data_IF_162361732124
#
_entry.id   IF_162361732124
#
_cell.length_a   1.000
_cell.length_b   1.000
_cell.length_c   1.000
_cell.angle_alpha   90.00
_cell.angle_beta   90.00
_cell.angle_gamma   90.00
#
_symmetry.space_group_name_H-M   'P 1'
#
loop_
_entity.id
_entity.type
_entity.pdbx_description
1 polymer ?
#
# COMPACT_ATOMS: atom_id res chain seq x y z
N UNK A 1 6.93 -16.35 2.60
CA UNK A 1 6.66 -14.54 2.17
C UNK A 1 5.32 -14.92 1.46
N UNK A 2 4.62 -13.62 1.61
CA UNK A 2 3.14 -13.61 0.87
C UNK A 2 3.03 -12.69 0.34
N UNK A 3 2.33 -12.47 -0.77
CA UNK A 3 2.02 -11.22 -1.81
C UNK A 3 0.22 -11.08 -1.91
N UNK A 4 0.03 -9.78 -1.61
CA UNK A 4 -1.33 -9.25 -1.61
C UNK A 4 -0.97 -8.73 -3.12
N UNK A 5 -1.81 -8.90 -4.17
CA UNK A 5 -2.16 -8.65 -5.23
C UNK A 5 -3.22 -7.16 -5.57
N UNK A 6 -3.11 -6.36 -6.76
CA UNK A 6 -3.94 -5.50 -6.67
C UNK A 6 -5.13 -5.61 -6.95
N UNK A 7 -5.57 -7.28 -7.41
CA UNK A 7 -6.68 -7.75 -7.58
C UNK A 7 -7.59 -7.67 -6.23
N UNK A 8 -6.73 -8.15 -5.20
CA UNK A 8 -6.77 -8.17 -3.76
C UNK A 8 -7.50 -7.03 -3.17
N UNK A 9 -6.72 -5.99 -3.30
CA UNK A 9 -6.49 -4.81 -3.04
C UNK A 9 -7.57 -3.80 -3.48
N UNK A 10 -8.14 -4.36 -4.54
CA UNK A 10 -9.10 -3.93 -5.42
C UNK A 10 -10.72 -4.43 -5.11
N UNK A 11 -10.63 -5.53 -4.57
CA UNK A 11 -12.07 -6.29 -4.06
C UNK A 11 -12.14 -5.72 -3.04
N UNK A 12 -11.57 -5.47 -1.83
CA UNK A 12 -11.96 -4.25 -0.88
C UNK A 12 -12.56 -3.40 -1.10
N UNK A 13 -12.14 -2.32 -2.42
CA UNK A 13 -12.08 -0.58 -2.87
C UNK A 13 -13.60 -1.28 -2.97
N UNK A 14 -13.65 -2.35 -3.77
CA UNK A 14 -15.28 -2.69 -4.61
C UNK A 14 -16.60 -2.79 -3.32
N UNK A 15 -15.95 -4.07 -2.28
CA UNK A 15 -17.04 -3.71 -1.27
C UNK A 15 -17.11 -2.18 -0.47
N UNK A 16 -16.38 -1.22 -0.15
CA UNK A 16 -16.63 -0.61 0.24
C UNK A 16 -17.27 0.47 -0.35
N UNK A 17 -17.23 0.77 -1.60
CA UNK A 17 -17.90 1.75 -3.09
C UNK A 17 -19.31 1.39 -2.56
N UNK A 18 -19.54 -0.21 -2.42
CA UNK A 18 -20.96 -0.23 -2.46
C UNK A 18 -21.63 0.15 -1.22
N UNK A 19 -21.02 0.56 -0.19
CA UNK A 19 -21.65 0.72 0.99
C UNK A 19 -21.59 2.31 1.26
N UNK A 20 -21.32 3.08 0.25
CA UNK A 20 -20.78 4.38 1.59
C UNK A 20 -21.15 5.42 -0.02
N UNK A 21 -21.53 6.77 0.60
CA UNK A 21 -21.45 7.77 -0.68
C UNK A 21 -20.47 8.92 -0.43
N UNK A 22 -19.18 8.68 0.14
CA UNK A 22 -18.21 9.50 0.80
C UNK A 22 -17.32 9.61 -0.76
N UNK A 23 -16.27 10.80 -0.22
CA UNK A 23 -15.69 11.16 -1.22
C UNK A 23 -14.44 9.94 -1.76
N UNK A 24 -13.53 9.65 -3.13
CA UNK A 24 -13.06 9.05 -3.62
C UNK A 24 -11.78 9.03 -2.14
N UNK A 25 -11.22 10.05 -1.55
CA UNK A 25 -10.10 9.83 -1.27
C UNK A 25 -10.59 9.17 0.11
N UNK A 26 -11.71 9.20 0.89
CA UNK A 26 -12.44 8.84 2.02
C UNK A 26 -12.56 7.29 1.71
N UNK A 27 -12.75 6.81 0.83
CA UNK A 27 -13.59 5.39 0.45
C UNK A 27 -11.49 4.64 0.23
N UNK A 28 -10.89 5.44 -0.75
CA UNK A 28 -9.73 4.69 -0.62
C UNK A 28 -9.31 4.78 0.81
N UNK A 29 -9.50 5.44 1.87
CA UNK A 29 -8.65 5.52 2.94
C UNK A 29 -9.78 3.85 3.69
N UNK A 30 -10.98 4.21 3.44
CA UNK A 30 -11.58 2.99 3.99
C UNK A 30 -11.17 1.40 3.63
N UNK A 31 -11.11 1.51 2.09
CA UNK A 31 -10.48 0.55 1.90
C UNK A 31 -8.66 -0.10 2.48
N UNK A 32 -8.23 0.95 2.33
CA UNK A 32 -6.97 0.88 3.05
C UNK A 32 -7.14 0.33 4.51
N UNK A 33 -7.90 0.63 5.20
CA UNK A 33 -8.64 0.18 6.58
C UNK A 33 -8.76 -1.23 6.14
N UNK A 34 -9.74 -1.93 5.80
CA UNK A 34 -9.92 -3.15 5.42
C UNK A 34 -8.90 -4.16 5.22
N UNK A 35 -8.27 -3.69 4.02
CA UNK A 35 -7.24 -4.46 3.59
C UNK A 35 -5.99 -4.51 5.09
N UNK A 36 -5.73 -3.75 5.66
CA UNK A 36 -4.62 -3.80 7.10
C UNK A 36 -5.12 -4.41 7.99
N UNK A 37 -6.61 -4.79 7.94
CA UNK A 37 -6.91 -5.75 9.21
C UNK A 37 -7.32 -6.92 8.49
N UNK A 38 -7.53 -7.34 7.31
CA UNK A 38 -7.56 -8.11 6.85
C UNK A 38 -5.52 -8.90 6.87
N UNK A 39 -4.91 -8.22 6.41
CA UNK A 39 -3.50 -8.52 6.54
C UNK A 39 -2.87 -8.79 7.88
N UNK A 40 -3.49 -8.24 8.94
CA UNK A 40 -3.02 -8.02 10.86
C UNK A 40 -3.49 -9.75 11.20
N UNK A 41 -5.25 -9.89 10.45
CA UNK A 41 -5.69 -11.00 10.68
C UNK A 41 -5.28 -12.14 10.17
N UNK A 42 -4.84 -12.38 9.07
CA UNK A 42 -3.92 -13.61 8.04
C UNK A 42 -2.78 -13.70 7.43
N UNK A 43 -2.03 -12.59 8.47
CA UNK A 43 -0.60 -12.68 8.34
C UNK A 43 -0.02 -13.09 9.85
N UNK A 44 0.61 -14.02 9.87
CA UNK A 44 0.92 -14.45 11.16
C UNK A 44 2.59 -14.82 11.06
N UNK A 45 3.40 -14.32 12.78
CA UNK A 45 4.90 -14.66 12.57
C UNK A 45 5.35 -13.66 11.35
N UNK A 46 4.80 -12.22 10.81
CA UNK A 46 5.38 -11.54 10.00
C UNK A 46 4.97 -10.20 10.09
N UNK A 47 6.25 -9.69 10.40
CA UNK A 47 6.34 -7.84 11.03
C UNK A 47 7.34 -7.10 10.23
N UNK A 48 7.85 -7.51 8.88
CA UNK A 48 8.23 -7.20 7.43
C UNK A 48 7.86 -6.84 6.66
N UNK A 49 6.86 -5.45 6.18
CA UNK A 49 6.05 -5.66 4.26
C UNK A 49 6.81 -4.50 3.85
N UNK A 50 7.15 -5.06 2.52
CA UNK A 50 7.72 -4.37 1.44
C UNK A 50 6.01 -3.95 0.28
N UNK A 51 6.34 -2.74 -0.19
CA UNK A 51 5.21 -2.44 -0.81
C UNK A 51 5.47 -1.57 -1.74
N UNK A 52 5.02 -2.23 -3.11
CA UNK A 52 5.52 -1.83 -4.20
C UNK A 52 4.08 -1.26 -4.81
N UNK A 53 4.53 -0.08 -4.85
CA UNK A 53 3.55 1.15 -5.53
C UNK A 53 3.88 1.55 -7.06
N UNK A 54 2.80 1.94 -7.70
CA UNK A 54 2.86 2.26 -9.22
C UNK A 54 2.86 3.84 -9.02
N UNK A 55 1.76 4.38 -9.90
CA UNK A 55 1.80 5.88 -9.60
C UNK A 55 0.19 5.98 -10.05
N UNK A 56 -0.67 5.04 -9.92
CA UNK A 56 -1.86 5.38 -10.33
C UNK A 56 -2.75 5.30 -9.10
N UNK A 57 -4.51 4.82 -8.75
CA UNK A 57 -4.81 4.85 -8.03
C UNK A 57 -4.63 3.57 -6.69
N UNK A 58 -4.17 2.68 -7.40
CA UNK A 58 -3.83 1.51 -6.25
C UNK A 58 -2.51 1.56 -5.76
N UNK A 59 -1.71 2.57 -6.25
CA UNK A 59 -0.43 2.83 -5.66
C UNK A 59 -0.73 3.87 -4.16
N UNK A 60 -1.60 4.38 -4.17
CA UNK A 60 -3.00 5.65 -3.40
C UNK A 60 -2.89 4.28 -2.72
N UNK A 61 -3.92 2.99 -2.53
CA UNK A 61 -4.24 2.19 -1.58
C UNK A 61 -2.44 1.60 -0.60
N UNK A 62 -1.98 1.37 -1.64
CA UNK A 62 -0.71 0.97 -0.86
C UNK A 62 0.37 2.22 -0.39
N UNK A 63 0.09 3.56 -0.28
CA UNK A 63 0.37 4.38 0.46
C UNK A 63 0.25 4.56 1.96
N UNK A 64 -1.40 4.00 1.68
CA UNK A 64 -2.35 4.32 3.17
C UNK A 64 -2.19 2.78 3.72
N UNK A 65 -2.19 2.06 3.14
CA UNK A 65 -1.89 0.73 4.14
C UNK A 65 -0.63 0.50 4.64
N UNK A 66 0.54 1.25 3.95
CA UNK A 66 2.06 1.46 4.31
C UNK A 66 1.61 2.22 5.49
N UNK A 67 1.09 3.06 5.54
CA UNK A 67 0.98 3.97 6.77
C UNK A 67 0.32 3.36 7.60
N UNK A 68 -0.75 2.61 7.67
CA UNK A 68 -1.63 2.20 8.97
C UNK A 68 -0.74 0.86 9.35
N UNK A 69 -0.13 0.28 8.52
CA UNK A 69 0.28 -1.11 8.72
C UNK A 69 1.70 -0.18 10.08
N UNK A 70 2.43 0.51 9.89
CA UNK A 70 3.42 1.31 10.51
C UNK A 70 2.62 1.84 11.69
N UNK A 71 1.48 2.34 11.54
CA UNK A 71 0.83 2.70 12.97
C UNK A 71 0.57 1.13 13.57
N UNK A 72 0.59 0.08 13.33
CA UNK A 72 0.55 -1.17 14.27
C UNK A 72 1.73 -1.70 14.31
N UNK A 73 2.88 -1.08 14.27
CA UNK A 73 4.14 -1.78 14.58
C UNK A 73 4.49 -2.27 13.73
N UNK A 74 4.42 -2.63 12.47
CA UNK A 74 4.92 -3.39 11.51
C UNK A 74 6.15 -2.61 10.84
N UNK A 75 7.38 -3.40 10.70
CA UNK A 75 8.14 -2.75 9.61
C UNK A 75 7.97 -2.83 7.99
N UNK A 76 8.16 -1.34 7.86
CA UNK A 76 7.49 -0.90 6.37
C UNK A 76 8.65 -0.23 5.76
N UNK A 77 8.48 -0.88 4.50
CA UNK A 77 9.15 -0.59 3.69
C UNK A 77 8.35 0.06 1.81
N UNK A 78 8.60 0.78 1.66
CA UNK A 78 7.80 1.38 0.14
C UNK A 78 8.69 1.74 -1.13
N UNK A 79 8.57 1.05 -1.86
CA UNK A 79 9.19 0.65 -3.49
C UNK A 79 8.49 1.91 -4.28
N UNK A 80 8.69 2.97 -4.72
CA UNK A 80 8.08 3.26 -6.05
C UNK A 80 9.14 4.43 -6.46
N UNK A 81 8.47 4.94 -7.91
CA UNK A 81 9.06 5.70 -9.04
C UNK A 81 9.38 6.93 -8.85
N UNK A 82 10.10 7.27 -7.78
CA UNK A 82 10.11 8.95 -6.90
C UNK A 82 9.69 9.96 -8.48
N UNK A 83 9.73 9.59 -9.69
CA UNK A 83 9.72 10.79 -10.76
C UNK A 83 8.27 10.78 -11.57
N UNK A 84 7.77 9.60 -10.68
CA UNK A 84 6.33 9.28 -11.93
C UNK A 84 5.72 10.61 -11.35
N UNK A 85 4.40 10.82 -12.32
CA UNK A 85 3.31 11.52 -12.55
C UNK A 85 2.01 10.65 -10.97
N UNK A 86 2.04 10.79 -10.30
CA UNK A 86 1.12 10.03 -9.50
C UNK A 86 -0.36 10.79 -9.64
N UNK A 87 -1.54 9.54 -9.38
CA UNK A 87 -3.16 10.15 -9.67
C UNK A 87 -3.07 11.02 -8.41
N UNK A 88 -3.95 12.13 -8.43
CA UNK A 88 -4.03 12.98 -7.31
C UNK A 88 -4.94 12.43 -5.73
N UNK A 89 -5.24 11.14 -6.09
CA UNK A 89 -5.16 10.16 -4.93
C UNK A 89 -3.98 9.64 -4.36
N UNK A 90 -3.64 9.10 -5.08
CA UNK A 90 -1.96 8.94 -5.19
C UNK A 90 -0.57 9.87 -4.42
N UNK A 91 -0.93 10.44 -4.64
CA UNK A 91 -0.22 11.96 -4.19
C UNK A 91 -0.26 12.38 -2.85
N UNK A 92 -1.34 12.63 -2.86
CA UNK A 92 -2.24 12.84 -1.61
C UNK A 92 -1.41 11.54 -0.54
N UNK A 93 -1.81 10.48 -0.34
CA UNK A 93 -1.80 9.58 0.02
C UNK A 93 0.34 9.43 0.29
N UNK A 94 0.54 9.45 -1.17
CA UNK A 94 2.06 9.65 -0.72
C UNK A 94 2.79 10.69 0.13
N UNK A 95 2.02 12.12 0.45
CA UNK A 95 2.33 13.27 1.05
C UNK A 95 1.99 12.72 2.53
N UNK A 96 1.01 12.53 2.75
CA UNK A 96 0.16 11.69 4.22
C UNK A 96 1.76 10.32 5.01
N UNK A 97 1.82 9.83 4.16
CA UNK A 97 3.21 9.20 4.10
C UNK A 97 4.43 9.31 4.90
N UNK A 98 4.82 10.12 3.51
CA UNK A 98 6.12 10.92 4.24
C UNK A 98 5.93 12.05 5.23
N UNK A 99 4.82 12.94 5.59
CA UNK A 99 4.46 13.72 6.75
C UNK A 99 4.40 12.56 8.08
N UNK A 100 4.20 11.18 8.32
CA UNK A 100 4.11 10.39 9.27
C UNK A 100 5.62 10.41 9.82
N UNK A 101 6.37 10.19 8.93
CA UNK A 101 7.80 9.57 9.20
C UNK A 101 8.19 8.49 9.55
N UNK A 102 9.39 8.15 9.80
CA UNK A 102 9.74 6.50 9.99
C UNK A 102 9.40 5.84 8.84
N UNK A 103 9.09 5.99 7.83
CA UNK A 103 9.18 4.88 7.02
C UNK A 103 10.12 5.12 6.13
N UNK A 104 10.81 4.02 5.27
CA UNK A 104 11.57 4.29 3.97
C UNK A 104 11.06 4.58 2.76
N UNK A 105 10.84 4.95 2.22
CA UNK A 105 10.27 5.27 0.92
C UNK A 105 11.07 5.45 0.00
N UNK A 106 11.70 4.25 -1.15
CA UNK A 106 13.04 4.16 -1.98
C UNK A 106 12.54 3.81 -3.54
N UNK A 107 13.44 4.48 -4.57
CA UNK A 107 12.93 4.45 -6.66
C UNK A 107 13.17 2.69 -6.01
N UNK A 108 12.14 2.19 -7.10
CA UNK A 108 12.60 0.97 -7.77
C UNK A 108 13.93 0.21 -7.93
N UNK A 109 14.87 1.08 -8.09
CA UNK A 109 16.26 1.16 -8.08
C UNK A 109 17.07 0.34 -6.95
N UNK A 110 16.62 0.65 -6.15
CA UNK A 110 17.22 0.24 -4.67
C UNK A 110 16.41 -1.47 -4.48
N UNK A 111 15.32 -1.83 -5.11
CA UNK A 111 14.64 -2.86 -4.93
C UNK A 111 15.83 -4.18 -5.75
N UNK A 112 16.18 -3.84 -6.57
CA UNK A 112 17.34 -4.89 -7.41
C UNK A 112 18.11 -4.86 -6.48
N UNK A 113 18.87 -4.24 -5.54
CA UNK A 113 19.60 -4.76 -4.95
C UNK A 113 19.34 -4.85 -3.29
N UNK A 114 18.57 -4.91 -3.19
CA UNK A 114 17.79 -5.23 -1.61
C UNK A 114 17.84 -6.94 -1.80
N UNK A 115 18.35 -7.51 -0.47
CA UNK A 115 18.07 -8.84 0.11
C UNK A 115 16.79 -8.92 0.38
N UNK A 116 15.55 -9.46 -0.01
CA UNK A 116 14.28 -9.64 1.00
C UNK A 116 14.36 -10.95 1.90
N UNK A 117 14.19 -10.82 3.18
CA UNK A 117 14.55 -11.30 4.35
C UNK A 117 13.20 -12.30 4.19
N UNK A 118 13.90 -13.53 5.10
CA UNK A 118 12.51 -14.68 5.26
C UNK A 118 11.56 -13.99 6.39
N UNK A 119 10.60 -14.26 6.11
CA UNK A 119 9.38 -14.04 7.07
C UNK A 119 8.76 -12.67 6.85
N UNK A 120 9.29 -12.00 5.61
CA UNK A 120 8.53 -10.60 4.84
C UNK A 120 7.29 -10.51 3.95
N UNK A 121 6.48 -10.19 4.13
CA UNK A 121 5.25 -10.23 3.24
C UNK A 121 5.80 -8.94 2.32
N UNK A 122 5.41 -9.44 1.11
CA UNK A 122 4.88 -8.30 -0.40
C UNK A 122 4.05 -7.81 -0.64
N UNK A 123 3.15 -6.90 -1.17
CA UNK A 123 2.58 -5.98 -1.09
C UNK A 123 2.75 -5.77 -2.61
N UNK A 124 1.66 -6.21 -3.69
CA UNK A 124 1.78 -5.34 -4.98
C UNK A 124 0.89 -4.90 -5.23
N UNK A 125 1.28 -3.10 -5.00
CA UNK A 125 -0.19 -2.19 -5.88
C UNK A 125 0.53 -1.22 -6.64
N UNK A 126 1.13 -1.88 -7.84
CA UNK A 126 2.13 -1.65 -9.22
C UNK A 126 0.95 -1.26 -10.10
N UNK A 127 -0.16 -1.75 -10.27
CA UNK A 127 -1.29 -1.84 -11.88
C UNK A 127 -2.29 -2.27 -10.80
N UNK A 128 -3.43 -1.26 -11.15
CA UNK A 128 -4.98 -1.17 -10.90
C UNK A 128 -5.41 -2.25 -11.91
N UNK A 129 -6.77 -1.73 -11.97
CA UNK A 129 -7.65 -2.42 -13.55
C UNK A 129 -7.33 -1.69 -15.04
N UNK A 130 -6.37 -0.76 -15.07
CA UNK A 130 -5.91 -0.11 -16.42
C UNK A 130 -4.83 -0.68 -16.85
N UNK A 131 -4.35 -1.65 -16.90
CA UNK A 131 -3.67 -2.73 -17.89
C UNK A 131 -4.57 -2.73 -19.21
#
# INVERSE_FOLDING_TARGET
>A
MKILTAQQIRECDQYTIKNSSVSSISLMERAAEACTEWIIKNIYHINKINIFCGNGNNAGDGFAIARMLKSKGFYVKVFTNMSANFSTEAAKNLKRLREKGDIEILDYEKAFDAKFEENTCIIDALFGTGL
#
